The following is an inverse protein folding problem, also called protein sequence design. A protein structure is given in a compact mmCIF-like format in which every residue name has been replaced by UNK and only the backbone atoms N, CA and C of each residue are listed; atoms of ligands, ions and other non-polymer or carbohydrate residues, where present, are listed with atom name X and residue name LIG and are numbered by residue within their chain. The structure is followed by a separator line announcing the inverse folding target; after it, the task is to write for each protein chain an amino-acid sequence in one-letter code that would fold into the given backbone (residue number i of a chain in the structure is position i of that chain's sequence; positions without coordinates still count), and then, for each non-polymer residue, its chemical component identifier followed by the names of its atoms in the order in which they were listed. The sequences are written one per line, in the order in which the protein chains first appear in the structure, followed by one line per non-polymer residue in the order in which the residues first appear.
data_IF_696485634853
#
_entry.id   IF_696485634853
#
_cell.length_a   1.000
_cell.length_b   1.000
_cell.length_c   1.000
_cell.angle_alpha   90.00
_cell.angle_beta   90.00
_cell.angle_gamma   90.00
#
_symmetry.space_group_name_H-M   'P 1'
#
loop_
_entity.id
_entity.type
_entity.pdbx_description
1 polymer ?
#
# COMPACT_ATOMS: atom_id res chain seq x y z
N UNK A 1 -6.66 -3.99 -15.63
CA UNK A 1 -5.19 -4.42 -15.72
C UNK A 1 -4.45 -2.98 -14.35
N UNK A 2 -3.95 -3.36 -13.79
CA UNK A 2 -3.46 -2.53 -12.76
C UNK A 2 -1.89 -2.22 -12.64
N UNK A 3 -1.59 -0.33 -12.24
CA UNK A 3 -0.37 -0.26 -12.25
C UNK A 3 -0.28 -0.85 -11.16
N UNK A 4 1.55 -1.39 -11.23
CA UNK A 4 2.25 -1.48 -9.62
C UNK A 4 3.00 -0.30 -9.30
N UNK A 5 2.63 0.00 -7.83
CA UNK A 5 3.76 1.10 -7.81
C UNK A 5 4.37 0.47 -6.40
N UNK A 6 5.83 1.16 -6.17
CA UNK A 6 6.57 1.08 -4.77
C UNK A 6 7.83 1.96 -4.72
N UNK A 7 8.72 1.83 -3.48
CA UNK A 7 9.32 2.09 -3.68
C UNK A 7 10.69 1.67 -3.67
N UNK A 8 11.39 2.67 -4.16
CA UNK A 8 13.26 1.40 -4.23
C UNK A 8 14.40 3.05 -3.41
N UNK A 9 15.32 2.38 -2.50
CA UNK A 9 15.82 2.78 -1.60
C UNK A 9 17.43 2.49 -1.59
N UNK A 10 17.84 2.88 -1.04
CA UNK A 10 19.44 2.59 -0.84
C UNK A 10 19.32 1.51 0.62
N UNK A 11 17.93 1.89 1.52
CA UNK A 11 17.98 1.15 2.60
C UNK A 11 16.56 0.17 3.15
N UNK A 12 17.48 -0.81 3.62
CA UNK A 12 15.84 -1.61 4.41
C UNK A 12 14.86 -1.48 4.44
N UNK A 13 13.53 -1.11 4.12
CA UNK A 13 12.89 -0.85 5.07
C UNK A 13 12.13 -2.01 6.02
N UNK A 14 12.13 -1.43 7.51
CA UNK A 14 11.31 -2.93 8.00
C UNK A 14 9.95 -3.22 7.92
N UNK A 15 9.50 -4.34 7.50
CA UNK A 15 8.81 -4.82 6.96
C UNK A 15 6.89 -4.01 8.17
N UNK A 16 6.41 -3.75 7.73
CA UNK A 16 5.33 -3.10 8.37
C UNK A 16 3.73 -4.46 7.91
N UNK A 17 2.90 -4.41 8.56
CA UNK A 17 1.93 -5.38 8.44
C UNK A 17 1.08 -4.98 9.03
N UNK A 18 -0.55 -4.56 8.61
CA UNK A 18 -1.78 -4.16 9.22
C UNK A 18 -2.22 -5.36 10.13
N UNK A 19 -2.32 -5.00 11.47
CA UNK A 19 -2.88 -6.12 12.74
C UNK A 19 -3.91 -5.90 13.10
N UNK A 20 -4.75 -4.76 12.28
CA UNK A 20 -6.20 -4.47 12.86
C UNK A 20 -7.04 -5.02 11.70
N UNK A 21 -6.69 -5.94 11.26
CA UNK A 21 -7.41 -6.52 10.34
C UNK A 21 -7.91 -7.44 11.25
N UNK A 22 -9.69 -7.97 11.50
CA UNK A 22 -10.04 -9.29 12.44
C UNK A 22 -10.48 -10.04 10.77
N UNK A 23 -9.97 -11.32 10.51
CA UNK A 23 -10.48 -12.10 9.72
C UNK A 23 -11.52 -12.72 10.31
N UNK A 24 -12.56 -12.93 9.81
CA UNK A 24 -13.80 -13.71 10.21
C UNK A 24 -14.64 -14.49 9.27
N UNK A 25 -15.73 -15.10 9.52
CA UNK A 25 -16.50 -15.94 8.37
C UNK A 25 -17.94 -15.04 8.43
N UNK A 26 -18.60 -14.23 7.10
CA UNK A 26 -19.63 -14.20 7.09
C UNK A 26 -20.59 -13.95 8.09
N UNK A 27 -21.05 -15.35 8.94
CA UNK A 27 -21.39 -15.91 9.70
C UNK A 27 -21.48 -15.18 11.03
N UNK A 28 -20.11 -15.19 11.57
CA UNK A 28 -19.51 -14.74 12.84
C UNK A 28 -19.76 -12.44 13.11
N UNK A 29 -19.43 -12.19 11.40
CA UNK A 29 -19.57 -10.62 11.42
C UNK A 29 -20.85 -10.40 11.75
N UNK A 30 -22.06 -11.52 11.00
CA UNK A 30 -23.37 -11.20 10.89
C UNK A 30 -23.77 -11.36 12.11
N UNK A 31 -23.55 -12.41 12.72
CA UNK A 31 -23.97 -12.55 14.36
C UNK A 31 -23.59 -11.60 15.66
N UNK A 32 -22.52 -11.11 15.16
CA UNK A 32 -21.69 -9.58 16.02
C UNK A 32 -22.17 -8.67 15.51
N UNK A 33 -23.39 -8.64 14.61
CA UNK A 33 -23.14 -7.20 14.05
C UNK A 33 -22.65 -5.91 13.89
N UNK A 34 -21.32 -6.77 13.08
CA UNK A 34 -20.44 -5.95 12.55
C UNK A 34 -20.58 -6.04 10.83
N UNK A 35 -21.64 -6.59 10.45
CA UNK A 35 -22.29 -6.97 9.18
C UNK A 35 -23.18 -7.23 8.67
N UNK A 36 -23.71 -6.45 7.86
CA UNK A 36 -25.41 -6.83 7.13
C UNK A 36 -24.96 -8.10 5.91
N UNK A 37 -25.97 -8.22 5.85
CA UNK A 37 -25.68 -9.87 4.41
C UNK A 37 -26.44 -9.45 3.45
N UNK A 38 -26.42 -8.09 3.02
CA UNK A 38 -27.51 -7.06 2.32
C UNK A 38 -26.64 -7.78 0.53
N UNK A 39 -25.57 -8.26 0.90
CA UNK A 39 -24.57 -9.00 -0.53
C UNK A 39 -24.64 -10.31 -0.68
N UNK A 40 -26.09 -11.52 -0.34
CA UNK A 40 -26.23 -12.34 -0.57
C UNK A 40 -24.64 -13.37 0.15
N UNK A 41 -23.69 -12.86 0.39
CA UNK A 41 -22.64 -13.96 0.89
C UNK A 41 -22.46 -15.09 1.29
N UNK A 42 -21.71 -16.50 1.11
CA UNK A 42 -22.57 -17.59 1.59
C UNK A 42 -21.99 -17.43 3.41
N UNK A 43 -22.44 -17.78 4.45
CA UNK A 43 -22.02 -17.57 5.70
C UNK A 43 -20.76 -18.32 6.29
N UNK A 44 -20.38 -18.91 5.19
CA UNK A 44 -18.78 -19.95 5.36
C UNK A 44 -17.54 -19.15 5.00
N UNK A 45 -18.06 -17.64 4.28
CA UNK A 45 -17.08 -17.18 3.46
C UNK A 45 -16.52 -16.53 4.48
N UNK A 46 -14.89 -16.18 4.20
CA UNK A 46 -13.79 -15.19 5.23
C UNK A 46 -14.55 -14.38 4.58
N UNK A 47 -14.48 -12.88 5.54
CA UNK A 47 -14.11 -11.10 5.11
C UNK A 47 -13.17 -10.94 6.04
N UNK A 48 -12.55 -9.70 5.84
CA UNK A 48 -11.59 -9.62 6.97
C UNK A 48 -12.60 -7.51 7.35
N UNK A 49 -12.65 -8.00 9.04
CA UNK A 49 -13.91 -6.49 9.34
C UNK A 49 -12.56 -5.55 9.94
N UNK A 50 -12.71 -4.40 9.51
CA UNK A 50 -11.73 -3.21 9.91
C UNK A 50 -12.85 -2.10 11.15
N UNK A 51 -12.55 -2.21 11.84
CA UNK A 51 -13.63 -1.07 13.42
C UNK A 51 -13.63 0.80 12.78
N UNK A 52 -12.95 1.13 11.92
CA UNK A 52 -12.66 2.28 11.25
C UNK A 52 -11.94 2.05 9.85
N UNK A 53 -12.67 3.36 9.23
CA UNK A 53 -12.79 3.57 7.99
C UNK A 53 -10.46 3.96 7.99
N UNK A 54 -10.26 4.50 9.04
CA UNK A 54 -8.92 4.68 9.03
C UNK A 54 -8.03 3.10 9.04
N UNK A 55 -8.88 2.33 9.41
CA UNK A 55 -7.99 1.08 9.74
C UNK A 55 -7.76 0.51 8.48
N UNK A 56 -9.22 0.64 7.21
CA UNK A 56 -8.68 0.14 5.93
C UNK A 56 -7.94 0.48 5.07
N UNK A 57 -7.36 -0.08 4.63
CA UNK A 57 -5.63 -0.18 3.82
C UNK A 57 -4.95 1.14 4.99
N UNK A 58 -4.60 0.50 5.97
CA UNK A 58 -3.46 1.50 6.32
C UNK A 58 -2.10 0.61 5.58
N UNK A 59 -1.25 1.47 6.12
CA UNK A 59 0.00 1.12 5.20
C UNK A 59 0.74 -0.19 6.02
N UNK A 60 0.88 -0.99 5.01
CA UNK A 60 1.83 -2.09 5.06
C UNK A 60 3.09 -1.84 3.85
N UNK A 61 3.83 -2.40 4.35
CA UNK A 61 5.18 -2.29 3.46
C UNK A 61 6.09 -4.21 3.37
N UNK A 62 6.23 -4.36 2.40
CA UNK A 62 7.07 -5.52 1.96
C UNK A 62 8.13 -5.48 0.86
N UNK A 63 8.94 -6.24 1.26
CA UNK A 63 9.89 -6.40 0.38
C UNK A 63 9.63 -7.08 -0.87
N UNK A 64 9.52 -6.47 -2.30
CA UNK A 64 9.05 -6.96 -3.27
C UNK A 64 10.22 -7.47 -3.71
N UNK A 65 10.15 -8.74 -3.40
CA UNK A 65 10.74 -10.45 -4.05
C UNK A 65 10.23 -10.56 -5.41
N UNK A 66 8.58 -10.10 -5.55
CA UNK A 66 8.50 -10.22 -6.77
C UNK A 66 8.27 -8.89 -8.02
N UNK A 67 9.08 -8.04 -8.01
CA UNK A 67 9.53 -7.28 -8.37
C UNK A 67 11.59 -7.51 -8.60
N UNK A 68 11.59 -8.83 -8.61
CA UNK A 68 12.62 -9.18 -9.31
C UNK A 68 12.64 -9.38 -10.53
N UNK A 69 12.00 -8.45 -11.04
CA UNK A 69 11.89 -8.19 -13.01
C UNK A 69 13.63 -7.75 -13.50
N UNK A 70 13.91 -8.01 -14.20
CA UNK A 70 15.26 -7.64 -14.76
C UNK A 70 14.45 -6.27 -15.47
N UNK A 71 13.57 -6.26 -16.02
CA UNK A 71 13.20 -4.89 -16.37
C UNK A 71 13.43 -3.97 -15.58
N UNK A 72 13.15 -3.89 -14.18
CA UNK A 72 13.06 -2.62 -12.98
C UNK A 72 14.40 -2.53 -12.58
N UNK A 73 14.99 -4.01 -12.70
CA UNK A 73 16.90 -3.73 -12.53
C UNK A 73 17.98 -2.88 -13.58
N UNK A 74 17.26 -2.90 -14.50
CA UNK A 74 17.84 -1.70 -15.44
C UNK A 74 17.61 -0.75 -15.30
N UNK A 75 16.86 0.02 -14.69
CA UNK A 75 16.43 1.16 -14.26
C UNK A 75 16.52 1.91 -13.39
N UNK A 76 16.80 1.35 -12.16
CA UNK A 76 17.56 1.35 -10.26
C UNK A 76 18.60 0.97 -10.51
N UNK A 77 19.58 1.80 -9.90
CA UNK A 77 20.89 1.08 -9.27
C UNK A 77 20.56 1.24 -7.32
N UNK A 78 19.21 1.52 -6.86
CA UNK A 78 18.72 1.61 -5.94
C UNK A 78 18.76 -0.24 -5.00
N UNK A 79 19.04 -0.47 -4.10
CA UNK A 79 19.15 -1.66 -3.54
C UNK A 79 17.81 -2.35 -3.29
N UNK A 80 17.26 -1.47 -2.75
CA UNK A 80 15.95 -2.55 -2.07
C UNK A 80 14.81 -1.75 -2.63
N UNK A 81 13.95 -2.63 -3.02
CA UNK A 81 12.81 -2.51 -3.63
C UNK A 81 11.69 -2.56 -2.76
N UNK A 82 10.76 -1.83 -1.98
CA UNK A 82 9.69 -2.10 -1.32
C UNK A 82 8.57 -1.78 -1.50
N UNK A 83 7.36 -2.59 -1.77
CA UNK A 83 6.45 -2.65 -2.12
C UNK A 83 5.25 -1.73 -0.71
N UNK A 84 4.35 -0.68 -1.55
CA UNK A 84 3.86 -0.08 -0.63
C UNK A 84 2.14 -0.11 -0.84
N UNK A 85 1.65 -0.73 0.17
CA UNK A 85 -0.05 -0.73 0.48
C UNK A 85 -0.40 0.28 1.06
N UNK A 86 -1.15 1.43 0.63
CA UNK A 86 -1.83 2.13 1.94
C UNK A 86 -3.16 2.38 1.06
N UNK A 87 -4.21 2.89 1.65
CA UNK A 87 -5.17 3.86 1.02
C UNK A 87 -5.07 5.42 0.81
N UNK A 88 -6.23 5.80 -0.24
CA UNK A 88 -6.01 7.60 -0.40
C UNK A 88 -5.89 8.25 0.31
N UNK A 89 -6.31 8.40 1.67
CA UNK A 89 -6.38 9.59 2.51
C UNK A 89 -5.17 10.42 2.43
N UNK A 90 -5.07 11.50 3.66
CA UNK A 90 -4.15 12.04 3.80
C UNK A 90 -2.93 11.62 5.07
N UNK A 91 -4.08 11.08 5.90
CA UNK A 91 -3.65 10.11 7.42
C UNK A 91 -2.49 8.99 6.82
N UNK A 92 -2.78 8.17 5.75
CA UNK A 92 -2.24 7.17 5.44
C UNK A 92 -0.62 7.71 4.73
N UNK A 93 -1.17 8.78 3.63
CA UNK A 93 0.48 9.61 3.17
C UNK A 93 1.35 10.10 4.44
N UNK A 94 0.35 10.81 5.75
CA UNK A 94 1.58 11.58 6.52
C UNK A 94 2.06 9.76 7.42
N UNK A 95 1.42 8.94 7.63
CA UNK A 95 1.82 7.68 8.30
C UNK A 95 3.12 7.25 7.48
N UNK A 96 2.69 7.40 5.99
CA UNK A 96 4.19 6.97 5.17
C UNK A 96 5.68 7.79 5.09
N UNK A 97 5.12 8.66 5.48
CA UNK A 97 6.35 10.05 5.60
C UNK A 97 6.55 9.59 6.91
N UNK A 98 6.06 9.74 8.36
CA UNK A 98 6.50 9.24 9.57
C UNK A 98 7.60 7.94 9.76
N UNK A 99 7.28 6.96 9.05
CA UNK A 99 7.63 5.67 8.93
C UNK A 99 8.94 6.02 8.11
N UNK A 100 8.93 6.81 6.75
CA UNK A 100 10.35 6.52 6.38
C UNK A 100 10.91 7.55 7.14
N UNK A 101 10.79 8.66 7.46
CA UNK A 101 11.44 9.69 8.16
C UNK A 101 12.89 8.71 9.26
N UNK A 102 11.83 7.92 9.98
CA UNK A 102 12.10 7.11 11.23
C UNK A 102 12.94 6.13 11.10
N UNK A 103 13.24 5.13 9.40
CA UNK A 103 13.57 4.46 9.05
C UNK A 103 14.66 4.62 8.08
N UNK A 104 14.76 5.79 7.61
CA UNK A 104 15.57 6.09 6.57
C UNK A 104 16.50 7.79 7.33
N UNK A 105 18.08 8.10 7.10
CA UNK A 105 19.02 8.77 6.96
C UNK A 105 18.19 9.81 6.30
N UNK A 106 18.50 11.15 6.91
CA UNK A 106 18.12 12.26 6.57
C UNK A 106 19.35 12.25 5.51
N UNK A 107 19.19 13.39 4.29
CA UNK A 107 19.49 13.17 2.87
C UNK A 107 19.21 12.18 1.98
N UNK A 108 19.13 11.41 2.16
CA UNK A 108 18.68 9.85 1.32
C UNK A 108 17.71 10.26 0.37
N UNK A 109 18.23 9.58 -0.88
CA UNK A 109 16.65 9.85 -1.89
C UNK A 109 16.23 8.35 -2.31
N UNK A 110 14.96 8.53 -2.45
CA UNK A 110 14.13 7.49 -2.50
C UNK A 110 13.73 7.90 -3.88
N UNK A 111 13.52 6.50 -4.53
CA UNK A 111 12.73 6.77 -5.95
C UNK A 111 11.10 6.49 -5.82
N UNK A 112 10.70 7.02 -6.11
CA UNK A 112 8.63 6.77 -6.24
C UNK A 112 8.56 6.12 -7.56
N UNK A 113 8.34 4.66 -7.71
CA UNK A 113 7.63 4.01 -9.25
C UNK A 113 6.42 3.16 -9.37
N UNK A 114 5.60 3.27 -10.43
CA UNK A 114 4.80 3.52 -10.91
C UNK A 114 5.18 2.89 -12.47
N UNK A 115 4.52 1.19 -12.46
CA UNK A 115 4.96 0.39 -13.68
C UNK A 115 3.46 0.07 -13.95
N UNK A 116 3.84 -0.35 -15.65
CA UNK A 116 2.74 -1.23 -15.81
C UNK A 116 3.56 -2.58 -15.95
N UNK A 117 2.35 -3.13 -15.56
CA UNK A 117 2.87 -4.87 -15.44
C UNK A 117 2.73 -5.48 -16.66
N UNK A 118 1.59 -5.18 -17.40
CA UNK A 118 1.18 -6.54 -18.57
C UNK A 118 2.37 -5.60 -20.26
N UNK A 119 3.02 -4.27 -20.55
CA UNK A 119 3.62 -3.83 -21.42
C UNK A 119 5.05 -3.39 -21.66
N UNK A 120 5.68 -2.91 -22.52
CA UNK A 120 7.32 -2.49 -22.78
C UNK A 120 7.04 -0.79 -22.16
N UNK A 121 6.38 -0.28 -21.48
CA UNK A 121 5.98 1.24 -21.30
C UNK A 121 7.07 1.00 -21.00
N UNK A 122 7.58 2.64 -20.49
CA UNK A 122 8.57 3.18 -19.84
C UNK A 122 8.12 3.57 -18.29
N UNK A 123 9.12 2.76 -17.33
CA UNK A 123 8.34 2.79 -15.83
C UNK A 123 8.47 4.41 -15.59
N UNK A 124 7.26 5.15 -15.12
CA UNK A 124 7.47 6.23 -14.43
C UNK A 124 8.01 6.81 -12.87
N UNK A 125 9.08 7.29 -12.85
CA UNK A 125 10.01 7.35 -11.74
C UNK A 125 10.02 8.59 -11.05
N UNK A 126 10.07 8.54 -9.86
CA UNK A 126 10.37 10.66 -9.04
C UNK A 126 11.49 9.78 -8.53
N UNK A 127 12.70 10.39 -8.32
CA UNK A 127 13.63 10.27 -7.74
C UNK A 127 13.98 11.60 -6.58
N UNK A 128 13.54 11.86 -5.57
CA UNK A 128 13.33 13.12 -4.34
C UNK A 128 14.17 12.40 -3.49
N UNK A 129 14.75 13.79 -2.98
CA UNK A 129 15.10 13.86 -1.44
C UNK A 129 14.04 13.56 -0.31
N UNK A 130 14.78 12.89 0.72
CA UNK A 130 13.26 12.10 1.70
C UNK A 130 13.21 13.66 2.40
N UNK A 131 13.83 15.43 2.24
CA UNK A 131 13.59 15.98 3.24
C UNK A 131 12.55 17.02 2.31
N UNK A 132 12.47 16.60 0.97
CA UNK A 132 11.63 17.26 -0.19
C UNK A 132 10.47 16.63 -0.09
N UNK A 133 10.10 15.22 0.11
CA UNK A 133 9.26 14.22 -0.04
C UNK A 133 7.73 14.91 0.70
N UNK A 134 7.22 15.23 -0.32
CA UNK A 134 5.60 15.58 -0.13
C UNK A 134 4.14 14.63 -0.10
N UNK A 135 3.23 14.58 0.46
CA UNK A 135 2.22 13.79 0.27
C UNK A 135 1.72 14.42 -1.21
N UNK A 136 1.76 15.10 -1.80
CA UNK A 136 1.45 15.42 -3.17
C UNK A 136 2.15 14.67 -3.94
N UNK A 137 3.39 14.19 -3.51
CA UNK A 137 4.55 13.02 -4.21
C UNK A 137 3.60 11.68 -4.23
N UNK A 138 3.51 11.39 -2.69
CA UNK A 138 2.80 10.14 -2.85
C UNK A 138 1.53 9.88 -3.28
N UNK A 139 0.39 10.90 -3.24
CA UNK A 139 -1.09 10.89 -3.86
C UNK A 139 -0.19 10.80 -5.30
N UNK A 140 0.70 11.71 -5.98
CA UNK A 140 0.80 11.19 -7.43
C UNK A 140 1.20 9.95 -7.88
N UNK A 141 2.32 9.41 -7.06
CA UNK A 141 2.99 8.06 -7.51
C UNK A 141 1.98 7.21 -6.94
N UNK A 142 1.32 7.09 -5.53
CA UNK A 142 1.12 5.73 -4.96
C UNK A 142 -0.27 5.76 -4.68
N UNK A 143 -0.82 6.47 -5.37
CA UNK A 143 -1.94 6.03 -5.51
C UNK A 143 -3.05 5.07 -5.99
N UNK A 144 -3.39 4.04 -5.83
CA UNK A 144 -3.65 2.94 -6.61
C UNK A 144 -4.96 3.08 -7.15
N UNK A 145 -4.94 3.17 -8.20
CA UNK A 145 -6.31 3.19 -9.18
C UNK A 145 -7.35 2.10 -9.07
N UNK A 146 -6.82 1.09 -8.45
CA UNK A 146 -7.99 -0.32 -8.47
C UNK A 146 -8.93 0.45 -7.21
N UNK A 147 -9.80 0.54 -7.40
CA UNK A 147 -11.42 0.26 -6.47
C UNK A 147 -11.12 -1.31 -5.61
N UNK A 148 -10.63 -1.64 -4.91
CA UNK A 148 -11.19 -2.38 -3.84
C UNK A 148 -12.24 -2.11 -3.50
N UNK A 149 -13.34 -2.56 -3.83
CA UNK A 149 -14.98 -2.71 -2.84
C UNK A 149 -14.43 -2.75 -1.53
N UNK A 150 -14.41 -2.09 -1.06
CA UNK A 150 -14.58 -2.10 0.74
C UNK A 150 -16.00 -2.06 1.02
N UNK A 151 -16.21 -2.48 1.98
CA UNK A 151 -17.80 -2.33 2.47
C UNK A 151 -17.24 -1.89 3.79
N UNK A 152 -17.61 -0.39 3.63
CA UNK A 152 -17.61 0.38 4.93
C UNK A 152 -18.59 0.11 6.01
N UNK A 153 -18.50 0.38 7.29
CA UNK A 153 -19.96 0.10 7.76
C UNK A 153 -19.68 1.69 8.55
N UNK A 154 -20.67 2.67 7.99
CA UNK A 154 -20.63 3.68 9.36
C UNK A 154 -21.64 3.39 10.32
N UNK A 155 -21.36 3.77 11.86
CA UNK A 155 -22.18 3.67 12.96
C UNK A 155 -23.38 4.93 12.51
#
# INVERSE_FOLDING_TARGET
MSYFNFIASDYEMPRVRNTDKHRMTVKEAVDRGLMTNEYDLPLDSEVLIYETEEQFDELMIHSSDFINDKVVRTHTKKSYLNDVHLGSCKCHYEALLCYLYENMKPGTTVELWKIWVSELEKPIVKTINLQDLTIQHLDTMLKHQNKTSALFIKN
#
